data_IF_166900315579
#
_entry.id   IF_166900315579
#
_cell.length_a   1.000
_cell.length_b   1.000
_cell.length_c   1.000
_cell.angle_alpha   90.00
_cell.angle_beta   90.00
_cell.angle_gamma   90.00
#
_symmetry.space_group_name_H-M   'P 1'
#
loop_
_entity.id
_entity.type
_entity.pdbx_description
1 polymer ?
#
# COMPACT_ATOMS: atom_id res chain seq x y z
N UNK A 1 33.96 -11.59 -0.41
CA UNK A 1 34.59 -12.50 -1.48
C UNK A 1 33.29 -12.40 -1.92
N UNK A 2 32.58 -13.36 -1.43
CA UNK A 2 31.72 -14.28 -2.45
C UNK A 2 30.40 -13.44 -2.12
N UNK A 3 29.78 -12.12 -1.28
CA UNK A 3 28.91 -11.73 -1.53
C UNK A 3 28.53 -10.64 -3.05
N UNK A 4 30.20 -9.79 -3.00
CA UNK A 4 29.70 -9.26 -4.48
C UNK A 4 29.95 -10.58 -5.80
N UNK A 5 30.42 -11.24 -5.79
CA UNK A 5 30.18 -12.50 -6.80
C UNK A 5 28.90 -12.59 -6.66
N UNK A 6 28.06 -13.29 -5.84
CA UNK A 6 26.24 -13.27 -5.83
C UNK A 6 25.80 -11.72 -6.19
N UNK A 7 25.90 -11.31 -5.74
CA UNK A 7 25.15 -9.32 -6.97
C UNK A 7 25.81 -9.24 -7.71
N UNK A 8 26.85 -9.42 -8.47
CA UNK A 8 27.14 -9.62 -9.76
C UNK A 8 26.70 -10.41 -10.55
N UNK A 9 25.60 -11.80 -10.03
CA UNK A 9 24.78 -12.61 -11.19
C UNK A 9 23.15 -12.02 -10.64
N UNK A 10 22.98 -11.37 -10.04
CA UNK A 10 21.87 -10.74 -9.88
C UNK A 10 21.43 -9.76 -10.66
N UNK A 11 20.54 -9.83 -11.73
CA UNK A 11 19.56 -9.28 -12.23
C UNK A 11 19.24 -8.18 -11.32
N UNK A 12 19.87 -6.70 -11.33
CA UNK A 12 18.67 -5.26 -10.66
C UNK A 12 19.83 -4.70 -10.17
N UNK A 13 19.26 -3.66 -9.34
CA UNK A 13 20.46 -2.68 -9.01
C UNK A 13 21.32 -3.11 -7.16
N UNK A 14 22.31 -3.38 -7.12
CA UNK A 14 22.61 -3.70 -6.40
C UNK A 14 22.39 -3.22 -4.47
N UNK A 15 21.65 -1.56 -4.41
CA UNK A 15 21.45 -0.88 -3.45
C UNK A 15 19.78 -1.15 -3.13
N UNK A 16 19.40 -1.23 -4.31
CA UNK A 16 17.58 -2.47 -3.95
C UNK A 16 17.71 -3.46 -3.23
N UNK A 17 18.64 -4.45 -3.64
CA UNK A 17 19.33 -5.72 -3.22
C UNK A 17 19.30 -5.52 -1.40
N UNK A 18 20.30 -5.07 -1.41
CA UNK A 18 20.87 -4.63 -0.05
C UNK A 18 19.94 -4.07 0.65
N UNK A 19 19.16 -3.04 0.19
CA UNK A 19 18.26 -2.43 1.24
C UNK A 19 16.99 -3.49 1.75
N UNK A 20 16.82 -4.30 0.49
CA UNK A 20 15.80 -4.88 0.88
C UNK A 20 16.18 -6.26 1.77
N UNK A 21 17.28 -6.73 1.90
CA UNK A 21 18.12 -7.70 2.91
C UNK A 21 17.84 -7.05 4.45
N UNK A 22 18.11 -5.59 4.14
CA UNK A 22 18.55 -5.36 5.76
C UNK A 22 16.32 -5.11 5.87
N UNK A 23 16.15 -4.65 5.33
CA UNK A 23 14.42 -4.42 6.00
C UNK A 23 14.23 -5.76 6.14
N UNK A 24 14.75 -6.74 5.16
CA UNK A 24 13.73 -8.45 5.44
C UNK A 24 14.22 -8.91 7.23
N UNK A 25 15.77 -8.41 7.07
CA UNK A 25 16.13 -8.89 8.52
C UNK A 25 15.36 -8.20 10.07
N UNK A 26 15.35 -6.83 9.53
CA UNK A 26 14.88 -6.17 10.47
C UNK A 26 13.24 -6.79 10.91
N UNK A 27 12.66 -6.83 9.76
CA UNK A 27 11.10 -7.43 9.79
C UNK A 27 11.00 -8.87 10.72
N UNK A 28 12.01 -9.56 10.76
CA UNK A 28 12.23 -10.75 11.34
C UNK A 28 12.33 -10.76 12.67
N UNK A 29 13.33 -9.65 13.09
CA UNK A 29 13.55 -9.35 14.56
C UNK A 29 12.68 -8.67 15.59
N UNK A 30 11.82 -7.33 14.65
CA UNK A 30 10.37 -7.17 15.33
C UNK A 30 9.11 -8.65 14.88
N UNK A 31 9.45 -9.15 14.15
CA UNK A 31 8.22 -9.89 14.46
C UNK A 31 8.60 -10.91 15.54
N UNK A 32 9.76 -11.23 15.61
CA UNK A 32 9.87 -12.15 16.87
C UNK A 32 9.61 -11.80 18.12
N UNK A 33 10.12 -10.39 18.15
CA UNK A 33 9.88 -9.83 19.42
C UNK A 33 9.05 -9.08 19.62
N UNK A 34 7.34 -9.06 18.51
CA UNK A 34 6.06 -8.39 18.84
C UNK A 34 5.32 -9.43 19.12
N UNK A 35 5.40 -11.12 18.61
CA UNK A 35 4.39 -12.06 18.80
C UNK A 35 4.49 -12.71 20.15
N UNK A 36 5.04 -12.49 20.65
CA UNK A 36 4.97 -12.75 22.26
C UNK A 36 3.89 -12.92 22.86
N UNK A 37 2.89 -11.77 23.10
CA UNK A 37 1.51 -11.70 23.18
C UNK A 37 0.87 -12.91 22.62
N UNK A 38 0.63 -12.53 21.34
CA UNK A 38 0.17 -13.62 19.56
C UNK A 38 0.47 -14.85 20.37
N UNK A 39 1.52 -15.23 20.69
CA UNK A 39 2.11 -17.15 20.59
C UNK A 39 1.10 -17.20 22.19
N UNK A 40 0.97 -16.62 23.24
CA UNK A 40 0.52 -17.21 24.04
C UNK A 40 -0.59 -17.60 23.93
N UNK A 41 -1.29 -16.32 23.17
CA UNK A 41 -2.86 -16.69 22.92
C UNK A 41 -3.67 -18.09 22.21
N UNK A 42 -2.86 -18.13 20.63
CA UNK A 42 -3.15 -18.79 19.65
C UNK A 42 -1.78 -19.40 19.50
N UNK A 43 -0.94 -19.86 19.73
CA UNK A 43 0.08 -20.95 19.53
C UNK A 43 0.41 -21.91 21.05
N UNK A 44 -0.24 -21.57 22.24
CA UNK A 44 0.43 -21.98 23.47
C UNK A 44 1.77 -21.61 23.88
N UNK A 45 2.23 -20.54 23.93
CA UNK A 45 3.30 -19.88 24.14
C UNK A 45 5.06 -19.88 23.00
N UNK A 46 4.14 -20.52 22.07
CA UNK A 46 5.41 -21.04 20.67
C UNK A 46 5.39 -19.89 19.70
N UNK A 47 6.28 -18.91 20.30
CA UNK A 47 6.90 -17.69 19.07
C UNK A 47 7.64 -18.09 18.11
N UNK A 48 8.50 -19.42 17.74
CA UNK A 48 9.39 -19.46 17.32
C UNK A 48 8.01 -20.47 15.62
N UNK A 49 7.11 -20.33 15.95
CA UNK A 49 5.90 -20.96 15.04
C UNK A 49 5.87 -19.71 14.01
N UNK A 50 5.72 -18.29 14.99
CA UNK A 50 5.32 -16.89 13.80
C UNK A 50 6.54 -16.51 13.45
N UNK A 51 7.70 -16.92 13.85
CA UNK A 51 8.77 -16.89 13.33
C UNK A 51 9.35 -17.66 12.03
N UNK A 52 9.15 -18.87 11.88
CA UNK A 52 9.36 -19.86 11.06
C UNK A 52 8.24 -19.50 9.53
N UNK A 53 7.22 -19.19 9.98
CA UNK A 53 5.99 -18.88 8.82
C UNK A 53 6.36 -17.62 8.01
N UNK A 54 6.65 -16.78 9.21
CA UNK A 54 7.27 -15.28 8.07
C UNK A 54 8.43 -15.64 7.41
N UNK A 55 9.59 -16.06 7.91
CA UNK A 55 10.50 -16.56 7.39
C UNK A 55 10.42 -17.44 5.93
N UNK A 56 9.18 -18.38 5.92
CA UNK A 56 8.59 -19.06 4.95
C UNK A 56 8.61 -17.90 4.06
N UNK A 57 7.48 -16.75 4.42
CA UNK A 57 6.97 -16.21 3.33
C UNK A 57 7.58 -14.94 2.76
N UNK A 58 9.02 -14.53 3.55
CA UNK A 58 10.42 -13.92 2.82
C UNK A 58 10.53 -14.33 1.93
N UNK A 59 11.10 -15.66 2.22
CA UNK A 59 11.84 -16.78 1.34
C UNK A 59 10.83 -17.34 0.43
N UNK A 60 9.80 -17.29 0.40
CA UNK A 60 9.01 -17.07 -0.90
C UNK A 60 8.81 -15.74 -1.93
N UNK A 61 8.43 -15.18 -1.11
CA UNK A 61 9.12 -13.28 -1.48
C UNK A 61 9.66 -13.25 -2.33
N UNK A 62 11.03 -14.03 -1.95
CA UNK A 62 12.67 -13.71 -2.58
C UNK A 62 12.83 -14.46 -3.87
N UNK A 63 11.66 -15.79 -3.67
CA UNK A 63 12.07 -16.54 -5.14
C UNK A 63 11.06 -16.09 -5.85
N UNK A 64 9.64 -15.54 -5.93
CA UNK A 64 8.92 -14.71 -6.59
C UNK A 64 9.42 -13.73 -7.08
N UNK A 65 10.19 -12.89 -6.68
CA UNK A 65 11.22 -11.92 -7.03
C UNK A 65 12.29 -12.24 -8.11
N UNK A 66 13.21 -13.03 -8.01
CA UNK A 66 14.02 -14.05 -8.48
C UNK A 66 13.39 -14.47 -10.02
N UNK A 67 12.49 -15.30 -9.90
CA UNK A 67 11.62 -15.64 -10.81
C UNK A 67 11.07 -14.85 -11.85
N UNK A 68 10.53 -12.96 -11.38
CA UNK A 68 9.99 -12.40 -12.28
C UNK A 68 10.82 -11.56 -12.93
N UNK A 69 12.35 -11.23 -12.09
CA UNK A 69 13.46 -10.68 -12.54
C UNK A 69 14.30 -11.30 -13.58
N UNK A 70 14.16 -12.48 -13.44
CA UNK A 70 14.79 -13.70 -14.73
C UNK A 70 13.93 -14.16 -15.75
N UNK A 71 12.70 -14.37 -15.42
CA UNK A 71 11.73 -14.74 -16.34
C UNK A 71 10.84 -13.94 -17.41
N UNK A 72 10.42 -12.74 -16.18
CA UNK A 72 9.45 -11.60 -17.32
C UNK A 72 10.03 -10.92 -17.59
N UNK A 73 9.96 -10.60 -18.71
CA UNK A 73 10.34 -9.34 -19.76
C UNK A 73 9.37 -8.25 -19.65
N UNK A 74 9.85 -7.06 -19.32
CA UNK A 74 8.86 -6.15 -19.04
C UNK A 74 7.68 -5.66 -20.15
N UNK A 75 7.95 -6.07 -21.22
CA UNK A 75 6.96 -6.23 -22.20
C UNK A 75 5.56 -6.74 -21.39
N UNK A 76 5.57 -8.08 -21.26
CA UNK A 76 4.91 -8.64 -20.68
C UNK A 76 4.43 -7.95 -19.33
N UNK A 77 4.89 -7.40 -18.38
CA UNK A 77 4.11 -6.58 -17.27
C UNK A 77 3.59 -5.55 -17.97
N UNK A 78 3.76 -4.98 -19.00
CA UNK A 78 3.14 -3.95 -19.67
C UNK A 78 1.67 -4.46 -20.29
N UNK A 79 1.98 -5.23 -21.03
CA UNK A 79 0.71 -5.98 -21.59
C UNK A 79 -0.68 -6.72 -20.39
N UNK A 80 -0.06 -6.94 -19.69
CA UNK A 80 -0.68 -7.95 -18.11
C UNK A 80 -0.87 -6.74 -17.65
N UNK A 81 -0.83 -5.61 -17.23
CA UNK A 81 -0.99 -4.01 -16.21
C UNK A 81 -2.72 -4.28 -16.52
N UNK A 82 -3.29 -4.06 -17.62
CA UNK A 82 -4.64 -3.65 -17.65
C UNK A 82 -5.52 -4.91 -16.90
N UNK A 83 -5.17 -6.14 -17.30
CA UNK A 83 -5.54 -6.93 -16.98
C UNK A 83 -5.51 -7.32 -15.05
N UNK A 84 -4.40 -7.30 -14.60
CA UNK A 84 -3.73 -7.57 -13.24
C UNK A 84 -4.69 -6.57 -12.43
N UNK A 85 -4.80 -5.34 -13.35
CA UNK A 85 -5.92 -3.88 -12.32
C UNK A 85 -7.24 -4.50 -12.40
N UNK A 86 -7.50 -5.26 -13.50
CA UNK A 86 -9.15 -5.33 -13.07
C UNK A 86 -9.35 -6.38 -12.38
N UNK A 87 -8.26 -7.46 -12.60
CA UNK A 87 -8.61 -8.71 -11.45
C UNK A 87 -8.51 -8.50 -10.48
N UNK A 88 -7.22 -7.74 -10.10
CA UNK A 88 -6.84 -7.69 -8.37
C UNK A 88 -8.32 -6.27 -7.98
N UNK A 89 -8.85 -5.32 -8.72
CA UNK A 89 -9.92 -4.69 -8.61
C UNK A 89 -10.89 -5.26 -8.49
N UNK A 90 -11.67 -6.22 -9.12
CA UNK A 90 -12.39 -7.29 -8.85
C UNK A 90 -12.42 -8.01 -7.24
N UNK A 91 -11.21 -8.66 -7.08
CA UNK A 91 -11.05 -9.14 -6.10
C UNK A 91 -10.99 -8.34 -4.75
N UNK A 92 -10.72 -7.27 -4.63
CA UNK A 92 -11.12 -6.05 -3.56
C UNK A 92 -12.62 -5.74 -3.43
N UNK A 93 -13.00 -5.07 -4.49
CA UNK A 93 -14.73 -5.63 -4.82
C UNK A 93 -15.65 -6.56 -3.88
N UNK A 94 -14.95 -8.00 -4.13
CA UNK A 94 -15.33 -8.84 -4.04
C UNK A 94 -15.13 -9.04 -2.51
N UNK A 95 -13.81 -8.88 -1.90
CA UNK A 95 -13.76 -8.67 -0.66
C UNK A 95 -14.74 -7.79 0.42
N UNK A 96 -14.94 -6.83 -0.34
CA UNK A 96 -15.90 -5.51 0.44
C UNK A 96 -16.97 -6.03 0.56
N UNK A 97 -17.59 -6.68 -0.53
CA UNK A 97 -19.09 -7.36 -1.00
C UNK A 97 -19.11 -8.49 0.18
N UNK A 98 -18.33 -9.26 0.25
CA UNK A 98 -18.54 -10.51 1.35
C UNK A 98 -18.05 -10.54 2.44
N UNK A 99 -17.64 -9.54 3.11
CA UNK A 99 -16.89 -9.31 4.49
C UNK A 99 -16.38 -10.33 4.98
N UNK A 100 -15.78 -10.89 4.60
CA UNK A 100 -15.16 -12.04 4.78
C UNK A 100 -14.43 -12.05 5.79
N UNK A 101 -14.04 -12.38 6.52
CA UNK A 101 -13.01 -11.85 8.08
C UNK A 101 -13.71 -11.41 9.00
N UNK A 102 -13.27 -11.51 10.54
CA UNK A 102 -14.20 -10.59 11.72
C UNK A 102 -13.86 -8.82 11.42
N UNK A 103 -14.61 -8.49 10.96
CA UNK A 103 -14.78 -7.04 11.16
C UNK A 103 -14.05 -5.76 10.39
N UNK A 104 -13.67 -6.12 9.25
CA UNK A 104 -12.82 -5.08 8.35
C UNK A 104 -13.12 -5.27 6.74
N UNK A 105 -13.66 -6.36 6.61
CA UNK A 105 -13.50 -7.00 5.00
C UNK A 105 -12.17 -6.83 4.15
N UNK A 106 -10.92 -6.96 4.99
CA UNK A 106 -9.83 -6.63 4.31
C UNK A 106 -9.06 -7.56 4.05
N UNK A 107 -8.92 -8.68 4.60
CA UNK A 107 -8.26 -9.95 4.23
C UNK A 107 -9.46 -11.14 3.66
N UNK A 108 -8.89 -11.37 2.49
CA UNK A 108 -9.12 -12.58 2.20
C UNK A 108 -8.17 -13.75 2.23
N UNK A 109 -9.28 -14.96 2.93
CA UNK A 109 -8.09 -15.94 3.61
C UNK A 109 -8.86 -17.15 2.84
N UNK A 110 -7.23 -18.10 2.28
CA UNK A 110 -7.74 -19.24 1.01
C UNK A 110 -6.99 -20.38 1.95
N UNK A 111 -7.52 -21.05 2.83
CA UNK A 111 -7.03 -22.11 3.65
C UNK A 111 -5.97 -21.56 4.70
N UNK A 112 -4.49 -22.27 4.68
CA UNK A 112 -3.32 -20.74 5.43
C UNK A 112 -3.49 -20.10 5.15
N UNK A 113 -3.33 -19.67 4.08
CA UNK A 113 -2.84 -18.39 3.48
C UNK A 113 -3.66 -17.24 3.66
N UNK A 114 -3.58 -15.77 3.83
CA UNK A 114 -4.55 -14.66 4.17
C UNK A 114 -3.82 -13.78 3.78
N UNK A 115 -4.20 -13.17 2.48
CA UNK A 115 -3.75 -11.69 1.59
C UNK A 115 -4.66 -10.68 1.48
N UNK A 116 -4.05 -9.85 1.63
CA UNK A 116 -5.22 -8.35 1.63
C UNK A 116 -5.59 -8.36 -0.35
N UNK A 117 -6.36 -7.71 -0.70
CA UNK A 117 -6.46 -7.64 -2.11
C UNK A 117 -6.03 -6.65 -2.65
N UNK A 118 -5.98 -5.79 -1.38
CA UNK A 118 -5.47 -3.72 -1.46
C UNK A 118 -4.07 -3.96 -1.98
N UNK A 119 -3.72 -5.00 -1.54
CA UNK A 119 -1.80 -4.86 -1.96
C UNK A 119 -1.95 -5.29 -3.24
N UNK A 120 -2.56 -6.42 -3.92
CA UNK A 120 -2.52 -6.59 -5.39
C UNK A 120 -2.85 -5.53 -6.19
N UNK A 121 -3.82 -4.67 -5.52
CA UNK A 121 -4.88 -3.78 -6.40
C UNK A 121 -3.56 -2.44 -6.38
N UNK A 122 -2.39 -2.10 -5.46
CA UNK A 122 -1.84 -0.73 -5.20
C UNK A 122 -0.13 -1.39 -6.51
N UNK A 123 -0.04 -2.41 -6.59
CA UNK A 123 0.77 -3.11 -7.42
C UNK A 123 0.48 -2.92 -8.76
N UNK A 124 -0.58 -3.42 -9.09
CA UNK A 124 -1.11 -3.33 -10.10
C UNK A 124 -1.46 -2.49 -10.51
N UNK A 125 -2.30 -0.94 -10.02
CA UNK A 125 -2.12 0.27 -10.59
C UNK A 125 -1.01 1.12 -10.37
N UNK A 126 0.42 1.21 -10.12
CA UNK A 126 1.64 1.77 -10.48
C UNK A 126 1.71 1.06 -12.23
N UNK A 127 1.67 0.13 -11.69
CA UNK A 127 2.42 -1.11 -13.55
C UNK A 127 1.11 0.00 -14.04
N UNK A 128 -0.22 -0.18 -14.21
CA UNK A 128 -0.50 0.02 -15.48
C UNK A 128 -0.56 1.79 -15.59
N UNK A 129 -0.58 2.62 -14.56
CA UNK A 129 -0.50 4.10 -14.44
C UNK A 129 1.13 4.34 -15.19
N UNK A 130 2.41 3.53 -15.04
CA UNK A 130 3.56 3.69 -15.11
C UNK A 130 3.90 3.29 -17.39
N UNK A 131 2.90 2.53 -17.08
CA UNK A 131 2.69 2.03 -18.66
C UNK A 131 2.09 2.92 -19.36
N UNK A 132 1.02 4.17 -19.28
CA UNK A 132 -0.09 4.66 -19.42
C UNK A 132 0.75 5.55 -19.48
N UNK A 133 1.85 5.94 -18.73
CA UNK A 133 2.81 7.32 -19.14
C UNK A 133 3.79 6.82 -19.86
N UNK A 134 4.25 5.72 -19.80
CA UNK A 134 5.42 5.12 -20.94
C UNK A 134 5.19 5.23 -22.52
N UNK A 135 3.54 5.18 -22.49
CA UNK A 135 2.58 4.83 -24.19
C UNK A 135 3.09 6.47 -24.39
N UNK A 136 2.65 7.16 -23.58
CA UNK A 136 1.69 8.75 -23.57
C UNK A 136 3.09 10.08 -23.42
N UNK A 137 4.25 9.23 -23.22
CA UNK A 137 4.86 10.48 -23.27
C UNK A 137 5.92 9.91 -24.20
N UNK A 138 6.45 11.27 -24.92
CA UNK A 138 7.60 11.49 -26.14
C UNK A 138 9.04 12.42 -25.83
N UNK A 139 10.08 12.31 -26.08
CA UNK A 139 11.19 12.67 -25.40
C UNK A 139 11.07 14.36 -25.22
N UNK A 140 9.84 15.16 -26.52
CA UNK A 140 9.77 16.24 -26.73
C UNK A 140 8.79 16.61 -26.24
N UNK A 141 7.57 15.90 -25.86
CA UNK A 141 6.16 16.87 -25.12
C UNK A 141 5.92 15.35 -24.53
N UNK A 142 5.52 16.73 -23.49
CA UNK A 142 5.03 15.76 -21.84
C UNK A 142 3.36 14.96 -22.49
N UNK A 143 3.14 14.40 -21.15
CA UNK A 143 2.06 13.26 -21.41
C UNK A 143 0.70 14.83 -21.64
N UNK A 144 -0.48 13.87 -22.47
CA UNK A 144 -1.33 14.83 -22.69
C UNK A 144 -2.64 15.03 -21.80
N UNK A 145 -3.22 16.23 -21.67
CA UNK A 145 -4.25 15.98 -20.51
C UNK A 145 -5.50 15.28 -20.72
N UNK A 146 -5.83 14.26 -21.72
CA UNK A 146 -6.14 12.88 -21.88
C UNK A 146 -5.57 12.02 -21.03
N UNK A 147 -4.32 11.63 -21.13
CA UNK A 147 -3.53 10.92 -20.21
C UNK A 147 -3.15 11.23 -18.73
N UNK A 148 -3.61 12.39 -18.37
CA UNK A 148 -3.94 12.65 -16.70
C UNK A 148 -5.00 12.42 -17.00
N UNK A 149 -6.33 12.96 -16.92
CA UNK A 149 -7.82 12.78 -16.76
C UNK A 149 -7.89 10.98 -16.52
N UNK A 150 -7.54 10.13 -17.58
CA UNK A 150 -7.59 8.98 -17.57
C UNK A 150 -6.60 7.90 -16.29
N UNK A 151 -5.30 8.77 -15.93
CA UNK A 151 -4.88 8.41 -15.08
C UNK A 151 -5.77 8.66 -13.68
N UNK A 152 -6.17 9.78 -13.30
CA UNK A 152 -6.68 10.32 -12.42
C UNK A 152 -7.94 9.71 -12.02
N UNK A 153 -9.19 9.45 -13.14
CA UNK A 153 -10.41 8.58 -13.13
C UNK A 153 -10.30 7.35 -12.28
N UNK A 154 -8.76 6.69 -12.96
CA UNK A 154 -8.74 5.38 -12.98
C UNK A 154 -7.89 5.22 -11.32
N UNK A 155 -7.18 6.17 -11.16
CA UNK A 155 -6.67 6.19 -9.71
C UNK A 155 -8.00 6.21 -8.47
N UNK A 156 -8.40 7.70 -8.94
CA UNK A 156 -9.55 7.67 -7.94
C UNK A 156 -10.48 7.05 -7.60
N UNK A 157 -10.55 5.88 -9.08
CA UNK A 157 -12.09 4.92 -8.82
C UNK A 157 -11.22 4.10 -7.57
N UNK A 158 -10.02 3.59 -7.50
CA UNK A 158 -9.23 2.18 -6.73
C UNK A 158 -9.14 3.02 -5.64
N UNK A 159 -8.59 4.33 -5.43
CA UNK A 159 -8.44 4.60 -3.72
C UNK A 159 -9.60 4.89 -3.65
N UNK A 160 -10.79 5.14 -3.98
CA UNK A 160 -12.27 5.18 -3.17
C UNK A 160 -12.50 3.63 -2.89
N UNK A 161 -12.21 3.00 -3.71
CA UNK A 161 -12.61 1.09 -3.35
C UNK A 161 -11.95 0.65 -2.09
N UNK A 162 -10.61 1.23 -2.27
CA UNK A 162 -9.58 0.57 -0.80
C UNK A 162 -9.89 1.60 0.65
N UNK A 163 -10.10 3.04 0.20
CA UNK A 163 -10.72 4.26 1.09
C UNK A 163 -11.65 3.76 1.85
N UNK A 164 -12.95 2.55 1.31
CA UNK A 164 -13.92 2.12 2.45
C UNK A 164 -13.34 1.19 3.04
N UNK A 165 -12.38 0.59 3.00
CA UNK A 165 -11.66 -0.43 4.03
C UNK A 165 -10.02 0.58 4.64
N UNK A 166 -9.94 0.94 4.36
CA UNK A 166 -8.48 1.85 4.68
C UNK A 166 -7.88 2.59 4.21
N UNK A 167 -8.52 4.23 4.66
CA UNK A 167 -8.46 5.10 4.32
C UNK A 167 -6.97 5.77 4.11
N UNK A 168 -6.13 5.43 4.81
CA UNK A 168 -4.50 5.42 5.16
C UNK A 168 -3.91 5.19 4.15
N UNK A 169 -4.12 4.12 3.86
CA UNK A 169 -3.86 3.48 2.52
C UNK A 169 -3.81 3.65 0.91
N UNK A 170 -4.93 4.40 1.02
CA UNK A 170 -5.66 4.95 -0.11
C UNK A 170 -4.95 6.21 -0.19
N UNK A 171 -4.81 7.04 0.68
CA UNK A 171 -4.23 8.64 0.83
C UNK A 171 -2.66 8.26 0.39
N UNK A 172 -1.90 7.24 1.03
CA UNK A 172 -0.81 6.80 0.53
C UNK A 172 -0.73 6.45 -0.92
N UNK A 173 -1.05 5.71 -1.48
CA UNK A 173 -1.02 5.35 -2.79
C UNK A 173 -1.45 6.23 -3.70
N UNK A 174 -2.46 7.13 -2.98
CA UNK A 174 -2.92 8.40 -4.06
C UNK A 174 -1.58 9.40 -4.26
N UNK A 175 -0.76 9.61 -3.30
CA UNK A 175 0.07 10.10 -3.23
C UNK A 175 1.70 9.16 -3.93
N UNK A 176 1.39 8.35 -3.95
CA UNK A 176 2.49 7.61 -4.45
C UNK A 176 1.88 7.78 -6.31
N UNK A 177 0.92 7.86 -7.21
CA UNK A 177 0.51 7.81 -8.19
C UNK A 177 0.65 9.53 -8.62
N UNK A 178 0.62 10.49 -7.66
CA UNK A 178 0.90 12.11 -7.68
C UNK A 178 2.54 12.13 -7.91
N UNK A 179 3.41 11.43 -7.14
CA UNK A 179 4.48 11.28 -7.83
C UNK A 179 4.96 10.68 -8.50
N UNK A 180 4.49 9.32 -9.22
CA UNK A 180 4.77 8.58 -10.07
C UNK A 180 4.63 9.43 -11.92
N UNK A 181 3.23 10.50 -11.57
CA UNK A 181 3.22 11.52 -12.36
C UNK A 181 3.78 12.30 -12.68
N UNK A 182 4.41 12.77 -11.65
CA UNK A 182 5.75 13.65 -10.90
C UNK A 182 7.23 13.00 -12.15
N UNK A 183 7.63 12.30 -11.82
CA UNK A 183 8.57 11.22 -12.47
C UNK A 183 8.05 11.40 -13.81
N UNK A 184 6.86 10.70 -14.41
CA UNK A 184 6.43 11.14 -15.87
C UNK A 184 6.14 12.20 -16.45
N UNK A 185 6.60 13.29 -15.95
CA UNK A 185 6.92 14.72 -16.62
C UNK A 185 5.21 15.18 -17.18
N UNK A 186 4.21 14.62 -16.40
CA UNK A 186 2.82 15.63 -15.77
C UNK A 186 3.31 16.74 -15.73
N UNK A 187 2.43 18.19 -16.58
CA UNK A 187 2.56 19.48 -16.54
C UNK A 187 2.23 19.73 -14.98
N UNK A 188 3.37 20.46 -14.26
CA UNK A 188 3.04 20.75 -12.93
C UNK A 188 1.71 21.08 -12.24
N UNK A 189 0.84 21.95 -13.57
CA UNK A 189 -0.16 22.56 -13.63
C UNK A 189 -1.24 22.07 -13.09
N UNK A 190 -0.95 20.73 -13.55
CA UNK A 190 -2.67 19.54 -13.47
C UNK A 190 -2.29 18.83 -12.09
N UNK A 191 -0.96 18.67 -11.79
CA UNK A 191 -0.63 18.08 -10.43
C UNK A 191 -1.07 19.22 -9.67
N UNK A 192 -0.74 20.30 -9.41
CA UNK A 192 -1.06 21.22 -8.79
C UNK A 192 -2.45 21.82 -8.46
N UNK A 193 -3.13 21.55 -9.62
CA UNK A 193 -4.94 21.62 -9.32
C UNK A 193 -5.24 20.11 -8.29
N UNK A 194 -4.97 19.09 -8.66
CA UNK A 194 -5.28 17.81 -8.41
C UNK A 194 -4.93 18.12 -6.76
N UNK A 195 -3.83 18.46 -6.24
CA UNK A 195 -3.70 18.34 -4.71
C UNK A 195 -4.70 19.46 -4.18
N UNK A 196 -4.71 20.27 -4.71
CA UNK A 196 -5.77 21.81 -4.26
C UNK A 196 -6.83 21.24 -4.12
N UNK A 197 -7.36 20.14 -5.29
CA UNK A 197 -8.29 20.16 -5.27
C UNK A 197 -8.90 18.69 -4.39
N UNK A 198 -7.56 17.66 -3.74
CA UNK A 198 -7.73 16.49 -2.93
C UNK A 198 -7.59 16.84 -1.37
N UNK A 199 -6.95 18.60 -1.31
CA UNK A 199 -7.25 19.64 0.26
C UNK A 199 -8.37 19.90 0.20
N UNK A 200 -8.61 20.51 -1.00
CA UNK A 200 -10.29 21.02 -1.01
C UNK A 200 -11.37 20.35 -0.05
N UNK A 201 -11.23 18.83 -1.02
CA UNK A 201 -11.90 17.70 -0.57
C UNK A 201 -12.17 17.14 0.73
N UNK A 202 -10.90 17.24 1.69
CA UNK A 202 -10.61 16.58 2.53
C UNK A 202 -11.30 17.98 3.66
N UNK A 203 -10.98 19.45 3.45
CA UNK A 203 -11.91 20.28 4.25
C UNK A 203 -12.79 20.87 4.03
N UNK A 204 -13.71 20.42 2.93
CA UNK A 204 -14.93 20.23 2.54
C UNK A 204 -15.71 18.74 3.45
N UNK A 205 -14.84 17.67 3.32
CA UNK A 205 -15.68 16.26 4.09
C UNK A 205 -15.16 16.75 5.89
N UNK A 206 -14.20 17.14 6.19
CA UNK A 206 -14.24 17.64 7.70
C UNK A 206 -15.18 18.61 7.82
N UNK A 207 -15.94 19.78 6.92
CA UNK A 207 -16.85 20.79 7.69
C UNK A 207 -17.94 19.82 7.54
N UNK A 208 -18.12 18.82 7.00
CA UNK A 208 -19.65 17.99 6.18
C UNK A 208 -19.43 16.93 8.02
N UNK A 209 -18.27 16.62 7.67
CA UNK A 209 -18.49 15.29 8.96
C UNK A 209 -18.91 16.02 10.42
N UNK A 210 -18.30 17.60 10.66
CA UNK A 210 -18.86 17.70 12.19
C UNK A 210 -20.59 18.10 12.09
N UNK A 211 -21.27 18.26 10.88
CA UNK A 211 -22.50 18.34 10.85
C UNK A 211 -23.20 16.85 10.38
N UNK A 212 -22.81 15.95 10.63
CA UNK A 212 -22.79 14.86 10.79
C UNK A 212 -22.20 13.23 11.49
N UNK A 213 -23.12 12.70 12.68
CA UNK A 213 -22.52 12.16 13.25
C UNK A 213 -22.71 10.21 12.95
N UNK A 214 -21.67 10.45 12.25
CA UNK A 214 -21.75 9.21 10.71
C UNK A 214 -20.07 8.04 12.02
N UNK A 215 -20.22 7.07 12.37
CA UNK A 215 -18.97 6.69 12.97
C UNK A 215 -18.00 6.32 12.78
N UNK A 216 -17.85 6.17 11.41
CA UNK A 216 -16.21 6.05 10.85
C UNK A 216 -15.60 7.52 9.93
N UNK A 217 -17.07 8.39 10.17
CA UNK A 217 -16.46 10.08 10.32
C UNK A 217 -15.60 10.02 11.47
N UNK A 218 -16.22 9.92 12.35
CA UNK A 218 -16.01 10.17 13.77
C UNK A 218 -14.32 9.73 13.92
N UNK A 219 -14.43 9.10 13.44
CA UNK A 219 -12.73 7.98 13.56
C UNK A 219 -11.54 9.02 12.45
N UNK A 220 -11.97 9.39 11.43
CA UNK A 220 -11.38 10.36 10.67
C UNK A 220 -11.05 11.77 11.31
N UNK A 221 -12.28 12.25 11.53
CA UNK A 221 -12.44 13.41 12.07
C UNK A 221 -11.27 13.47 14.02
N UNK A 222 -10.95 12.36 14.12
CA UNK A 222 -10.78 12.15 15.41
C UNK A 222 -8.98 12.30 15.09
N UNK A 223 -8.35 11.63 14.23
CA UNK A 223 -7.09 11.32 13.62
C UNK A 223 -6.65 13.00 13.15
N UNK A 224 -7.71 14.07 11.98
CA UNK A 224 -7.39 15.10 12.09
C UNK A 224 -7.02 15.91 13.34
N UNK A 225 -7.90 15.62 13.90
CA UNK A 225 -7.71 17.10 15.99
C UNK A 225 -6.74 16.25 16.42
N UNK A 226 -6.34 15.26 16.27
CA UNK A 226 -5.18 14.78 17.38
C UNK A 226 -4.06 15.29 16.30
N UNK A 227 -4.02 15.37 14.83
CA UNK A 227 -2.57 15.73 14.45
C UNK A 227 -2.72 17.67 14.52
N UNK A 228 -3.74 18.38 14.54
CA UNK A 228 -4.05 19.65 14.44
C UNK A 228 -4.09 20.21 16.12
N UNK A 229 -4.60 19.93 17.23
CA UNK A 229 -4.56 20.30 17.98
C UNK A 229 -3.39 19.68 19.01
N UNK A 230 -2.76 18.56 18.79
CA UNK A 230 -1.55 17.95 19.74
C UNK A 230 -2.80 16.71 20.37
N UNK A 231 -2.12 15.72 20.74
CA UNK A 231 -2.95 15.14 22.04
C UNK A 231 -3.48 15.88 23.15
N UNK A 232 -4.65 15.77 23.51
CA UNK A 232 -5.16 15.92 24.49
C UNK A 232 -5.22 14.98 25.69
N UNK A 233 -4.40 14.96 26.71
CA UNK A 233 -4.96 14.30 28.06
C UNK A 233 -5.75 13.27 27.53
N UNK A 234 -6.19 11.84 27.17
CA UNK A 234 -6.81 11.29 26.87
C UNK A 234 -7.84 10.83 27.56
N UNK A 235 -9.30 11.10 27.80
CA UNK A 235 -10.38 10.45 28.48
C UNK A 235 -10.65 9.39 27.33
N UNK A 236 -10.27 9.19 26.36
CA UNK A 236 -10.32 8.05 25.49
C UNK A 236 -9.12 7.02 25.38
N UNK A 237 -8.98 5.72 25.94
CA UNK A 237 -8.45 5.12 26.10
C UNK A 237 -6.87 4.90 25.37
N UNK A 238 -6.05 4.29 25.58
CA UNK A 238 -4.27 4.48 25.40
C UNK A 238 -4.65 3.80 24.18
N UNK A 239 -4.04 4.45 22.96
CA UNK A 239 -3.86 4.13 21.84
C UNK A 239 -2.63 3.72 21.47
N UNK A 240 -2.64 2.82 20.03
CA UNK A 240 -1.60 1.80 19.73
C UNK A 240 -0.16 2.31 19.50
N UNK A 241 -0.51 3.59 19.38
CA UNK A 241 1.28 4.68 19.55
C UNK A 241 1.26 4.74 20.78
N UNK A 242 0.82 4.91 21.93
CA UNK A 242 0.89 4.79 23.25
C UNK A 242 1.76 3.96 23.95
N UNK A 243 0.70 2.75 23.10
CA UNK A 243 1.65 1.76 23.72
C UNK A 243 3.12 1.16 22.53
N UNK A 244 3.06 1.95 21.88
CA UNK A 244 4.89 1.89 20.92
C UNK A 244 5.67 2.90 21.98
N UNK A 245 5.06 4.08 22.60
CA UNK A 245 5.89 4.56 23.10
C UNK A 245 6.48 3.71 24.75
N UNK A 246 5.29 3.61 24.74
CA UNK A 246 5.62 2.81 26.32
C UNK A 246 6.81 0.98 26.44
N UNK A 247 6.70 1.06 25.05
CA UNK A 247 7.54 -0.12 24.48
C UNK A 247 8.76 0.24 24.39
N UNK A 248 9.58 1.21 24.46
CA UNK A 248 10.77 1.87 24.39
C UNK A 248 11.17 2.37 25.72
#
# INVERSE_FOLDING_TARGET
>A
YNMERLLRRLKGDKVIWIVLLILSLFSLLVVYSSTGSLAYRKAGGNTFYFFARHFGMLLGGFFVILLVIKKVKIKYLSIFSSLSLLFSFGLLLLALVLRVGEGTGRTLGIGFISFQPAELVKISLVLFVSRLLANNQDAENPPSAKTFISILAVSGVVCLGISLSNFSTAALLFLTIMFLMFIGRVPLKFLGITIAGGIAMVVLFYVLASSVNVGRINTVKGRIDRFIKGDPESEVGITQADYAKMAI
#
